data_IF_688458579237
#
_entry.id   IF_688458579237
#
_cell.length_a   1.000
_cell.length_b   1.000
_cell.length_c   1.000
_cell.angle_alpha   90.00
_cell.angle_beta   90.00
_cell.angle_gamma   90.00
#
_symmetry.space_group_name_H-M   'P 1'
#
loop_
_entity.id
_entity.type
_entity.pdbx_description
1 polymer ?
#
# COMPACT_ATOMS: atom_id res chain seq x y z
N UNK A 1 1.42 -20.67 -1.43
CA UNK A 1 2.83 -19.77 -1.94
C UNK A 1 1.60 -19.20 -3.59
N UNK A 2 0.65 -19.68 -4.21
CA UNK A 2 0.50 -19.39 -5.30
C UNK A 2 -0.45 -18.27 -5.19
N UNK A 3 -1.27 -18.46 -4.01
CA UNK A 3 -2.72 -17.26 -3.86
C UNK A 3 -1.68 -16.08 -3.21
N UNK A 4 -0.52 -16.22 -2.85
CA UNK A 4 0.02 -14.78 -2.16
C UNK A 4 0.73 -14.22 -3.48
N UNK A 5 1.32 -15.37 -3.57
CA UNK A 5 1.87 -14.26 -4.90
C UNK A 5 1.39 -14.25 -6.34
N UNK A 6 0.01 -14.86 -6.66
CA UNK A 6 -0.79 -13.64 -7.29
C UNK A 6 -0.90 -12.11 -7.06
N UNK A 7 -1.67 -12.05 -5.61
CA UNK A 7 -1.69 -11.22 -5.12
C UNK A 7 -0.98 -10.39 -5.37
N UNK A 8 0.33 -10.46 -4.50
CA UNK A 8 1.56 -9.87 -4.68
C UNK A 8 2.12 -9.12 -6.08
N UNK A 9 2.21 -10.34 -7.05
CA UNK A 9 2.20 -9.79 -8.55
C UNK A 9 0.88 -8.76 -9.21
N UNK A 10 0.21 -8.85 -8.82
CA UNK A 10 -0.78 -7.86 -8.79
C UNK A 10 -0.60 -6.50 -7.91
N UNK A 11 -0.52 -6.45 -6.85
CA UNK A 11 -0.17 -5.51 -6.21
C UNK A 11 0.75 -4.25 -6.08
N UNK A 12 1.84 -5.19 -6.23
CA UNK A 12 3.37 -4.37 -6.61
C UNK A 12 3.39 -3.62 -7.74
N UNK A 13 3.32 -3.51 -8.93
CA UNK A 13 3.22 -2.75 -9.97
C UNK A 13 2.12 -1.62 -9.84
N UNK A 14 0.65 -2.13 -8.87
CA UNK A 14 -0.46 -0.89 -9.25
C UNK A 14 -0.19 -0.25 -7.91
N UNK A 15 0.39 -0.23 -7.22
CA UNK A 15 1.37 0.76 -5.91
C UNK A 15 2.42 1.73 -6.31
N UNK A 16 3.44 1.09 -7.29
CA UNK A 16 4.42 1.82 -7.61
C UNK A 16 3.67 2.30 -8.45
N UNK A 17 2.61 1.98 -9.77
CA UNK A 17 2.05 3.06 -10.91
C UNK A 17 1.38 3.92 -9.99
N UNK A 18 0.48 3.87 -8.97
CA UNK A 18 -0.41 5.00 -8.13
C UNK A 18 0.58 5.57 -7.96
N UNK A 19 1.86 5.41 -7.60
CA UNK A 19 2.45 6.50 -6.53
C UNK A 19 3.41 7.27 -8.04
N UNK A 20 3.55 6.86 -8.90
CA UNK A 20 4.29 7.57 -9.72
C UNK A 20 3.39 8.65 -10.61
N UNK A 21 1.62 8.02 -10.83
CA UNK A 21 0.91 8.77 -11.36
C UNK A 21 0.87 10.00 -10.57
N UNK A 22 0.33 9.47 -9.42
CA UNK A 22 0.39 11.08 -8.40
C UNK A 22 1.64 12.05 -8.48
N UNK A 23 2.63 11.21 -8.82
CA UNK A 23 4.09 12.55 -8.48
C UNK A 23 3.83 13.46 -9.78
N UNK A 24 4.23 14.73 -9.75
CA UNK A 24 4.16 15.80 -10.70
C UNK A 24 5.98 15.39 -11.18
N UNK A 25 5.90 15.61 -12.69
CA UNK A 25 7.24 15.47 -13.38
C UNK A 25 8.58 15.77 -12.78
N UNK A 26 8.57 16.83 -12.12
CA UNK A 26 9.09 17.68 -11.26
C UNK A 26 9.98 17.14 -9.90
N UNK A 27 8.59 16.01 -8.98
CA UNK A 27 9.35 15.47 -8.07
C UNK A 27 9.32 14.22 -8.47
N UNK A 28 8.72 13.26 -9.20
CA UNK A 28 8.89 12.11 -9.01
C UNK A 28 10.10 10.63 -8.47
N UNK A 29 11.34 11.63 -8.40
CA UNK A 29 12.27 10.99 -7.60
C UNK A 29 12.01 11.04 -6.32
N UNK A 30 11.61 11.96 -5.51
CA UNK A 30 10.99 12.67 -3.74
C UNK A 30 9.74 11.30 -3.76
N UNK A 31 9.04 11.73 -4.66
CA UNK A 31 7.92 10.43 -4.04
C UNK A 31 8.03 8.88 -4.53
N UNK A 32 8.88 8.51 -5.21
CA UNK A 32 9.94 6.69 -5.25
C UNK A 32 10.69 6.94 -3.97
N UNK A 33 11.52 7.70 -3.73
CA UNK A 33 12.41 7.40 -2.45
C UNK A 33 11.78 7.42 -1.17
N UNK A 34 10.48 8.19 -1.23
CA UNK A 34 9.30 7.35 0.54
C UNK A 34 9.29 6.32 -0.06
N UNK A 35 8.47 5.73 -1.02
CA UNK A 35 8.52 4.61 -1.33
C UNK A 35 8.28 3.85 -0.88
N UNK A 36 10.35 3.51 -1.54
CA UNK A 36 11.39 2.85 -1.50
C UNK A 36 11.66 2.88 0.18
N UNK A 37 11.53 4.03 0.80
CA UNK A 37 11.91 4.17 2.42
C UNK A 37 10.82 3.38 3.29
N UNK A 38 9.37 3.48 2.56
CA UNK A 38 8.55 2.97 3.59
C UNK A 38 8.69 1.20 3.08
N UNK A 39 9.28 0.99 2.30
CA UNK A 39 9.78 -0.93 1.90
C UNK A 39 10.92 -1.09 2.60
N UNK A 40 11.50 0.01 2.79
CA UNK A 40 13.03 -0.05 3.70
C UNK A 40 12.58 -0.43 5.17
N UNK A 41 11.78 0.09 5.51
CA UNK A 41 11.16 0.20 6.75
C UNK A 41 10.46 -1.03 7.34
N UNK A 42 9.41 -1.30 6.60
CA UNK A 42 8.98 -2.08 6.24
C UNK A 42 9.47 -3.65 6.48
N UNK A 43 10.54 -3.91 5.93
CA UNK A 43 11.58 -5.37 5.73
C UNK A 43 12.28 -5.12 6.95
N UNK A 44 12.44 -3.82 7.82
CA UNK A 44 13.49 -3.91 9.16
C UNK A 44 12.43 -4.77 10.44
N UNK A 45 11.06 -3.69 9.92
CA UNK A 45 10.64 -3.67 11.52
C UNK A 45 9.49 -4.97 11.19
N UNK A 46 8.98 -5.16 9.92
CA UNK A 46 8.10 -6.72 10.01
C UNK A 46 8.97 -8.15 10.64
N UNK A 47 9.95 -8.53 10.46
CA UNK A 47 10.98 -9.33 10.78
C UNK A 47 11.56 -9.15 12.65
N UNK A 48 11.45 -8.07 12.68
CA UNK A 48 11.94 -7.97 14.28
C UNK A 48 10.44 -8.23 15.10
N UNK A 49 9.55 -7.60 14.76
CA UNK A 49 7.52 -7.65 15.00
C UNK A 49 7.16 -9.01 15.23
N UNK A 50 8.00 -9.81 14.10
CA UNK A 50 7.75 -11.10 13.73
C UNK A 50 8.21 -12.12 14.72
N UNK A 51 9.55 -11.65 14.81
CA UNK A 51 10.08 -12.73 16.16
C UNK A 51 9.56 -12.43 17.41
N UNK A 52 9.77 -11.06 17.79
CA UNK A 52 9.24 -10.89 19.01
C UNK A 52 7.58 -11.52 19.42
N UNK A 53 6.83 -11.49 18.75
CA UNK A 53 5.51 -12.28 18.78
C UNK A 53 5.29 -13.66 18.10
N UNK A 54 6.63 -14.20 18.03
CA UNK A 54 7.16 -15.28 17.48
C UNK A 54 7.35 -16.28 19.06
N UNK A 55 8.24 -15.29 19.78
CA UNK A 55 8.81 -15.99 20.68
C UNK A 55 8.07 -15.71 22.16
N UNK A 56 7.42 -14.53 22.12
CA UNK A 56 6.24 -14.84 23.40
C UNK A 56 5.22 -15.27 23.78
N UNK A 57 4.31 -15.13 22.58
CA UNK A 57 2.66 -15.41 22.54
C UNK A 57 3.15 -17.41 22.12
N UNK A 58 3.44 -17.32 20.88
CA UNK A 58 3.35 -18.60 20.06
C UNK A 58 3.75 -18.15 18.24
N UNK A 59 4.61 -19.77 17.89
CA UNK A 59 4.70 -19.49 16.70
C UNK A 59 3.96 -19.37 15.28
N UNK A 60 2.33 -19.35 15.87
CA UNK A 60 1.29 -18.86 15.09
C UNK A 60 1.13 -17.80 15.11
N UNK A 61 1.22 -16.70 16.14
CA UNK A 61 0.86 -15.02 16.75
C UNK A 61 1.10 -14.24 15.57
N UNK A 62 2.54 -14.91 14.71
CA UNK A 62 2.67 -13.79 13.65
C UNK A 62 2.02 -13.58 12.28
N UNK A 63 1.36 -14.95 11.83
CA UNK A 63 0.49 -15.05 11.09
C UNK A 63 -0.95 -14.58 11.83
N UNK A 64 -1.47 -14.70 12.75
CA UNK A 64 -2.48 -13.27 13.30
C UNK A 64 -2.45 -12.00 12.92
N UNK A 65 -1.30 -11.61 13.61
CA UNK A 65 -0.84 -10.71 12.96
C UNK A 65 -0.77 -9.89 11.65
N UNK A 66 -0.23 -10.34 10.67
CA UNK A 66 -0.26 -10.17 9.41
C UNK A 66 -1.32 -10.45 8.96
N UNK A 67 -2.25 -11.07 9.36
CA UNK A 67 -4.02 -11.54 8.64
C UNK A 67 -4.54 -9.82 9.16
N UNK A 68 -4.11 -9.70 10.59
CA UNK A 68 -5.04 -8.29 11.12
C UNK A 68 -4.53 -7.25 10.34
N UNK A 69 -3.17 -6.95 10.06
CA UNK A 69 -2.76 -6.19 9.19
C UNK A 69 -3.22 -5.67 7.77
N UNK A 70 -3.31 -6.84 7.35
CA UNK A 70 -3.98 -7.30 5.84
C UNK A 70 -5.77 -6.30 5.59
N UNK A 71 -6.66 -6.66 7.13
CA UNK A 71 -7.44 -6.66 7.32
C UNK A 71 -7.53 -4.96 7.16
N UNK A 72 -7.05 -4.39 8.30
CA UNK A 72 -6.90 -2.66 8.66
C UNK A 72 -6.16 -1.98 6.92
N UNK A 73 -5.18 -2.97 5.95
CA UNK A 73 -5.16 -2.39 5.33
C UNK A 73 -6.44 -2.27 4.16
N UNK A 74 -7.16 -2.98 4.05
CA UNK A 74 -8.50 -3.45 2.89
C UNK A 74 -9.45 -2.21 3.61
N UNK A 75 -9.25 -2.05 5.03
CA UNK A 75 -10.62 -1.17 5.68
C UNK A 75 -9.98 0.31 5.27
N UNK A 76 -9.12 0.57 5.79
CA UNK A 76 -8.21 2.25 4.69
C UNK A 76 -8.33 2.05 3.59
N UNK A 77 -7.97 1.30 2.61
CA UNK A 77 -8.14 1.44 1.17
C UNK A 77 -9.77 1.58 0.71
N UNK A 78 -10.35 0.51 1.56
CA UNK A 78 -12.25 0.72 1.33
C UNK A 78 -12.25 2.34 2.10
N UNK A 79 -12.19 2.94 3.28
CA UNK A 79 -12.45 4.35 3.78
C UNK A 79 -12.06 5.43 2.61
N UNK A 80 -10.73 5.32 1.98
CA UNK A 80 -9.61 6.00 0.62
C UNK A 80 -10.62 5.96 -0.36
N UNK A 81 -11.10 4.64 -0.98
CA UNK A 81 -12.01 4.48 -2.23
C UNK A 81 -13.22 5.15 -2.00
N UNK A 82 -13.85 5.06 -0.63
CA UNK A 82 -15.52 5.48 -0.35
C UNK A 82 -15.15 7.12 -0.87
N UNK A 83 -14.04 7.67 -0.20
CA UNK A 83 -13.36 8.83 0.27
C UNK A 83 -13.16 9.81 -1.47
N UNK A 84 -12.40 9.12 -2.20
CA UNK A 84 -11.94 9.43 -3.50
C UNK A 84 -13.15 9.29 -4.30
N UNK A 85 -14.26 8.41 -4.64
CA UNK A 85 -15.23 8.16 -5.16
C UNK A 85 -15.86 9.08 -4.55
N UNK A 86 -16.42 9.36 -3.23
CA UNK A 86 -17.47 10.79 -2.86
C UNK A 86 -16.77 12.03 -3.33
N UNK A 87 -15.75 11.94 -3.46
CA UNK A 87 -14.72 13.65 -4.34
C UNK A 87 -14.93 13.51 -5.73
N UNK A 88 -15.10 12.71 -6.88
CA UNK A 88 -15.25 12.11 -7.90
C UNK A 88 -16.65 12.46 -8.53
N UNK A 89 -17.32 12.01 -7.64
CA UNK A 89 -19.27 12.06 -7.68
C UNK A 89 -19.44 13.87 -7.23
N UNK A 90 -18.78 14.97 -6.46
CA UNK A 90 -18.46 15.93 -6.26
C UNK A 90 -17.91 16.52 -7.02
N UNK A 91 -16.79 16.36 -8.05
CA UNK A 91 -16.70 16.92 -9.51
C UNK A 91 -16.79 16.27 -10.69
N UNK A 92 -17.79 17.08 -11.02
CA UNK A 92 -17.96 16.70 -12.23
C UNK A 92 -17.07 17.30 -13.42
N UNK A 93 -16.38 16.33 -13.58
CA UNK A 93 -15.68 15.95 -15.24
C UNK A 93 -14.93 16.97 -15.95
N UNK A 94 -14.67 18.05 -14.59
CA UNK A 94 -13.68 19.12 -15.42
C UNK A 94 -12.31 19.49 -14.99
N UNK A 95 -11.35 18.40 -14.93
CA UNK A 95 -10.01 19.10 -15.37
C UNK A 95 -9.42 18.36 -16.39
N UNK A 96 -9.55 18.33 -17.64
CA UNK A 96 -8.35 18.46 -18.71
C UNK A 96 -7.97 16.96 -18.79
N UNK A 97 -7.93 16.24 -20.27
CA UNK A 97 -8.13 16.85 -21.30
C UNK A 97 -6.57 18.04 -21.64
N UNK A 98 -5.33 17.39 -21.19
CA UNK A 98 -4.33 18.01 -21.81
C UNK A 98 -3.20 17.05 -22.26
N UNK A 99 -3.39 16.93 -23.57
CA UNK A 99 -1.70 15.31 -23.83
C UNK A 99 -0.41 16.18 -24.18
N UNK A 100 0.19 16.64 -22.55
CA UNK A 100 1.74 17.07 -22.89
C UNK A 100 2.20 16.37 -22.10
#
# INVERSE_FOLDING_TARGET
MVVMTTGELIMVPTATTFSANLAPADKRGRYMSIHGMTRGIASGIGPLTGGILSDTISPHAPWFAAGAAGFISLLFYFLLSKKLRNNDINQPQTTKLTPF
#
